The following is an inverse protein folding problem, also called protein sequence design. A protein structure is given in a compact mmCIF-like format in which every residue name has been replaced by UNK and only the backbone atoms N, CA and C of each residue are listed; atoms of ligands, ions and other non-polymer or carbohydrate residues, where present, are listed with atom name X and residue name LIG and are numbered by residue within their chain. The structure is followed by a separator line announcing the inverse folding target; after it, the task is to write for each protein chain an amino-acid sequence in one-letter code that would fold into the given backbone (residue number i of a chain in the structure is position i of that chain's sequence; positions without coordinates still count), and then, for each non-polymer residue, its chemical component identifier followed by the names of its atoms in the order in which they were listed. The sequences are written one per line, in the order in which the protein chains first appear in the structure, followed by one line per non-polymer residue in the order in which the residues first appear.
data_IF_643709158495
#
_entry.id   IF_643709158495
#
_cell.length_a   1.000
_cell.length_b   1.000
_cell.length_c   1.000
_cell.angle_alpha   90.00
_cell.angle_beta   90.00
_cell.angle_gamma   90.00
#
_symmetry.space_group_name_H-M   'P 1'
#
loop_
_entity.id
_entity.type
_entity.pdbx_description
1 polymer ?
#
# COMPACT_ATOMS: atom_id res chain seq x y z
N UNK A 1 -14.48 -35.36 24.73
CA UNK A 1 -14.24 -34.53 23.32
C UNK A 1 -15.11 -34.99 21.91
N UNK A 2 -16.26 -35.18 22.31
CA UNK A 2 -17.68 -35.62 21.06
C UNK A 2 -18.49 -33.88 21.45
N UNK A 3 -18.20 -33.05 21.82
CA UNK A 3 -19.03 -32.05 22.10
C UNK A 3 -18.10 -30.62 21.23
N UNK A 4 -17.16 -30.81 20.94
CA UNK A 4 -16.47 -30.03 20.38
C UNK A 4 -16.73 -29.84 18.98
N UNK A 5 -16.86 -30.75 18.10
CA UNK A 5 -17.52 -31.24 16.48
C UNK A 5 -18.64 -30.98 16.47
N UNK A 6 -19.61 -31.08 16.92
CA UNK A 6 -21.60 -30.75 17.53
C UNK A 6 -21.24 -29.06 17.26
N UNK A 7 -20.70 -28.60 18.35
CA UNK A 7 -20.65 -27.12 18.27
C UNK A 7 -19.97 -26.17 17.14
N UNK A 8 -18.88 -27.26 15.96
CA UNK A 8 -18.24 -26.62 14.76
C UNK A 8 -19.31 -26.39 13.61
N UNK A 9 -19.95 -27.78 13.51
CA UNK A 9 -20.84 -27.71 12.61
C UNK A 9 -22.48 -27.27 12.46
N UNK A 10 -22.56 -26.67 14.31
CA UNK A 10 -23.46 -25.74 14.55
C UNK A 10 -23.65 -24.62 13.23
N UNK A 11 -21.89 -23.89 14.08
CA UNK A 11 -21.72 -22.69 14.15
C UNK A 11 -21.51 -22.28 12.19
N UNK A 12 -20.73 -23.58 11.58
CA UNK A 12 -20.87 -23.16 10.07
C UNK A 12 -22.08 -23.41 9.22
N UNK A 13 -23.02 -24.29 10.21
CA UNK A 13 -24.14 -24.22 9.29
C UNK A 13 -25.21 -22.97 9.73
N UNK A 14 -25.23 -22.41 10.68
CA UNK A 14 -25.77 -21.19 10.80
C UNK A 14 -25.19 -19.90 10.18
N UNK A 15 -23.77 -19.80 10.18
CA UNK A 15 -23.07 -19.00 8.97
C UNK A 15 -23.59 -19.04 7.73
N UNK A 16 -23.44 -20.34 7.47
CA UNK A 16 -23.86 -20.53 5.93
C UNK A 16 -24.95 -19.56 5.66
N UNK A 17 -26.23 -19.98 6.60
CA UNK A 17 -27.85 -19.88 6.29
C UNK A 17 -27.15 -17.92 6.31
N UNK A 18 -26.48 -17.30 6.72
CA UNK A 18 -26.34 -15.68 6.96
C UNK A 18 -25.13 -15.34 5.70
N UNK A 19 -24.86 -16.24 4.75
CA UNK A 19 -23.92 -15.83 3.96
C UNK A 19 -22.54 -15.45 4.59
N UNK A 20 -22.29 -16.38 5.96
CA UNK A 20 -20.74 -16.22 6.50
C UNK A 20 -20.14 -17.57 6.14
N UNK A 21 -18.90 -17.36 5.94
CA UNK A 21 -17.91 -18.52 5.53
C UNK A 21 -16.36 -18.34 6.41
N UNK A 22 -16.78 -19.40 7.60
CA UNK A 22 -15.84 -19.40 8.58
C UNK A 22 -14.58 -20.57 8.30
N UNK A 23 -13.33 -20.43 8.46
CA UNK A 23 -12.09 -21.55 8.37
C UNK A 23 -11.64 -21.48 9.72
N UNK A 24 -11.82 -22.43 10.21
CA UNK A 24 -10.88 -22.61 11.95
C UNK A 24 -9.72 -23.41 11.93
N UNK A 25 -8.55 -22.64 11.71
CA UNK A 25 -7.05 -22.73 11.42
C UNK A 25 -6.97 -23.77 12.84
N UNK A 26 -6.21 -25.06 13.23
CA UNK A 26 -5.85 -25.02 14.58
C UNK A 26 -4.44 -24.43 14.68
N UNK A 27 -4.60 -23.98 15.83
CA UNK A 27 -3.25 -23.12 17.06
C UNK A 27 -3.45 -22.07 17.40
N UNK A 28 -3.91 -21.28 16.64
CA UNK A 28 -4.58 -19.48 17.32
C UNK A 28 -6.04 -19.32 17.26
N UNK A 29 -6.83 -19.10 17.68
CA UNK A 29 -8.58 -19.28 17.37
C UNK A 29 -8.40 -17.36 16.71
N UNK A 30 -8.23 -17.85 15.19
CA UNK A 30 -8.51 -16.37 14.38
C UNK A 30 -9.74 -16.89 13.85
N UNK A 31 -10.71 -16.33 13.88
CA UNK A 31 -12.58 -16.47 12.82
C UNK A 31 -11.53 -15.47 12.06
N UNK A 32 -11.94 -16.29 10.55
CA UNK A 32 -11.47 -15.24 10.00
C UNK A 32 -12.97 -14.98 8.98
N UNK A 33 -13.64 -13.97 9.05
CA UNK A 33 -14.70 -13.74 8.45
C UNK A 33 -14.44 -13.67 7.06
N UNK A 34 -14.96 -14.31 6.60
CA UNK A 34 -15.06 -14.14 4.89
C UNK A 34 -16.14 -14.04 4.83
N UNK A 35 -16.78 -12.46 5.00
CA UNK A 35 -17.87 -11.98 3.88
C UNK A 35 -17.18 -12.04 2.50
N UNK A 36 -18.22 -12.34 1.77
CA UNK A 36 -17.69 -12.24 0.19
C UNK A 36 -17.53 -10.44 -0.34
N UNK A 37 -17.40 -9.98 -1.38
CA UNK A 37 -16.89 -8.79 -1.90
C UNK A 37 -18.07 -7.58 -1.50
N UNK A 38 -17.73 -6.62 -1.03
CA UNK A 38 -18.81 -5.62 -0.17
C UNK A 38 -19.78 -5.29 -1.24
N UNK A 39 -21.30 -5.34 -1.41
CA UNK A 39 -21.92 -5.25 -2.56
C UNK A 39 -21.64 -3.49 -2.53
N UNK A 40 -21.24 -2.26 -2.14
CA UNK A 40 -21.03 -1.09 -2.42
C UNK A 40 -19.90 -1.14 -3.27
N UNK A 41 -18.87 -2.10 -3.10
CA UNK A 41 -17.93 -1.61 -4.13
C UNK A 41 -18.39 -1.81 -5.42
N UNK A 42 -17.34 -1.22 -6.29
CA UNK A 42 -17.65 -1.40 -7.63
C UNK A 42 -17.53 -2.56 -8.37
N UNK A 43 -18.14 -3.12 -9.37
CA UNK A 43 -17.39 -4.93 -9.78
C UNK A 43 -16.40 -4.74 -10.34
N UNK A 44 -15.94 -3.49 -10.92
CA UNK A 44 -15.30 -3.52 -11.97
C UNK A 44 -14.42 -3.57 -11.14
N UNK A 45 -13.58 -2.71 -9.88
CA UNK A 45 -12.73 -3.29 -8.72
C UNK A 45 -12.43 -4.43 -8.59
N UNK A 46 -14.09 -5.00 -7.94
CA UNK A 46 -13.90 -6.55 -7.79
C UNK A 46 -12.86 -7.53 -8.84
N UNK A 47 -13.42 -7.06 -10.07
CA UNK A 47 -12.33 -7.92 -11.13
C UNK A 47 -10.55 -7.66 -11.19
N UNK A 48 -10.53 -5.79 -11.01
CA UNK A 48 -8.73 -5.73 -10.85
C UNK A 48 -8.23 -6.06 -9.86
N UNK A 49 -9.09 -5.88 -8.63
CA UNK A 49 -8.69 -6.17 -7.12
C UNK A 49 -7.94 -7.68 -7.54
N UNK A 50 -8.44 -8.67 -7.72
CA UNK A 50 -8.62 -10.37 -8.05
C UNK A 50 -7.26 -10.36 -9.12
N UNK A 51 -6.88 -9.59 -9.73
CA UNK A 51 -6.04 -9.59 -10.34
C UNK A 51 -4.70 -9.25 -10.21
N UNK A 52 -4.78 -8.16 -8.53
CA UNK A 52 -3.52 -7.84 -7.75
C UNK A 52 -3.26 -8.15 -6.71
N UNK A 53 -4.55 -8.80 -5.82
CA UNK A 53 -4.46 -9.56 -5.02
C UNK A 53 -2.96 -10.30 -4.81
N UNK A 54 -3.05 -11.19 -5.26
CA UNK A 54 -1.86 -11.72 -5.24
C UNK A 54 -0.65 -11.21 -5.36
N UNK A 55 0.08 -10.46 -5.28
CA UNK A 55 0.91 -9.16 -5.52
C UNK A 55 0.62 -7.26 -4.41
N UNK A 56 0.06 -8.18 -3.40
CA UNK A 56 -0.35 -6.92 -2.63
C UNK A 56 -0.29 -7.60 -1.27
N UNK A 57 0.10 -6.73 -0.12
CA UNK A 57 -0.49 -7.16 1.81
C UNK A 57 -1.20 -6.08 1.95
N UNK A 58 -1.76 -4.74 0.81
CA UNK A 58 -2.68 -4.04 1.37
C UNK A 58 -3.94 -4.64 1.41
N UNK A 59 -4.57 -4.01 2.20
CA UNK A 59 -6.10 -4.40 2.71
C UNK A 59 -7.37 -4.31 1.63
N UNK A 60 -8.38 -4.78 1.54
CA UNK A 60 -9.43 -4.38 0.27
C UNK A 60 -9.52 -2.81 0.26
N UNK A 61 -9.79 -2.21 1.82
CA UNK A 61 -10.17 -0.97 1.63
C UNK A 61 -9.37 0.23 1.65
N UNK A 62 -8.03 -0.67 1.62
CA UNK A 62 -6.47 0.21 1.26
C UNK A 62 -6.65 0.44 -0.34
N UNK A 63 -6.79 -1.00 -0.95
CA UNK A 63 -7.03 -1.05 -2.47
C UNK A 63 -7.82 -0.54 -3.01
N UNK A 64 -9.44 -0.26 -2.29
CA UNK A 64 -10.57 0.23 -3.03
C UNK A 64 -10.47 1.95 -2.51
N UNK A 65 -9.27 2.68 -2.18
CA UNK A 65 -9.41 3.59 -1.38
C UNK A 65 -8.59 4.54 -2.62
N UNK A 66 -7.28 3.09 -2.94
CA UNK A 66 -6.32 3.76 -4.36
C UNK A 66 -7.15 3.68 -5.55
N UNK A 67 -8.19 2.80 -5.98
CA UNK A 67 -8.94 2.60 -6.86
C UNK A 67 -9.74 3.78 -7.25
N UNK A 68 -10.28 4.13 -5.71
CA UNK A 68 -11.01 5.23 -6.42
C UNK A 68 -10.19 6.78 -6.36
N UNK A 69 -8.91 6.62 -5.97
CA UNK A 69 -8.04 7.64 -5.83
C UNK A 69 -7.56 8.20 -7.48
N UNK A 70 -7.07 7.16 -7.93
CA UNK A 70 -6.62 6.71 -9.00
C UNK A 70 -7.61 7.83 -9.90
N UNK A 71 -8.81 7.29 -10.26
CA UNK A 71 -10.48 7.42 -10.95
C UNK A 71 -10.38 8.87 -10.55
N UNK A 72 -10.53 9.20 -9.35
CA UNK A 72 -10.84 10.82 -8.84
C UNK A 72 -9.57 11.34 -9.92
N UNK A 73 -7.92 11.62 -9.73
CA UNK A 73 -6.91 11.68 -10.31
C UNK A 73 -7.38 12.07 -12.06
N UNK A 74 -7.94 11.37 -12.54
CA UNK A 74 -8.38 11.19 -13.79
C UNK A 74 -9.38 12.02 -14.38
N UNK A 75 -10.49 11.95 -13.85
CA UNK A 75 -11.75 12.53 -13.84
C UNK A 75 -12.01 13.83 -13.34
N UNK A 76 -10.91 14.52 -12.58
CA UNK A 76 -10.70 16.02 -12.02
C UNK A 76 -9.52 16.37 -13.16
N UNK A 77 -8.95 15.46 -13.87
CA UNK A 77 -7.67 16.16 -14.34
C UNK A 77 -7.04 16.70 -14.17
N UNK A 78 -6.23 16.22 -12.58
CA UNK A 78 -5.29 16.86 -11.67
C UNK A 78 -4.20 16.35 -12.33
N UNK A 79 -3.53 17.04 -12.85
CA UNK A 79 -1.71 16.87 -13.62
C UNK A 79 -1.10 16.05 -13.03
N UNK A 80 0.30 15.82 -13.54
CA UNK A 80 1.51 14.87 -13.16
C UNK A 80 1.12 13.82 -13.18
N UNK A 81 2.16 13.03 -12.58
CA UNK A 81 2.48 11.32 -12.36
C UNK A 81 2.03 10.61 -11.01
N UNK A 82 1.94 9.23 -11.86
CA UNK A 82 1.97 8.47 -10.45
C UNK A 82 2.94 7.79 -9.44
N UNK A 83 2.85 8.06 -8.17
CA UNK A 83 4.12 7.60 -7.34
C UNK A 83 3.54 6.65 -6.12
N UNK A 84 4.37 5.71 -6.27
CA UNK A 84 4.52 4.58 -5.36
C UNK A 84 6.04 4.75 -4.48
N UNK A 85 6.18 4.74 -2.97
CA UNK A 85 6.99 4.46 -2.41
C UNK A 85 6.79 3.11 -1.85
N UNK A 86 7.72 2.03 -2.08
CA UNK A 86 7.71 0.67 -1.06
C UNK A 86 6.57 -0.08 -2.14
N UNK A 87 6.91 -0.39 -3.53
CA UNK A 87 6.28 -1.32 -3.89
C UNK A 87 5.77 -3.06 -3.68
N UNK A 88 6.81 -3.68 -2.88
CA UNK A 88 6.84 -4.84 -2.95
C UNK A 88 6.72 -5.80 -4.09
N UNK A 89 5.87 -6.71 -4.19
CA UNK A 89 5.65 -7.35 -5.43
C UNK A 89 4.68 -6.67 -6.97
N UNK A 90 4.16 -5.34 -6.31
CA UNK A 90 3.76 -4.10 -7.16
C UNK A 90 2.61 -4.16 -7.36
N UNK A 91 1.22 -4.53 -6.74
CA UNK A 91 -0.02 -5.10 -6.35
C UNK A 91 -0.50 -3.86 -6.41
N UNK A 92 -0.37 -2.98 -5.99
CA UNK A 92 -1.05 -1.32 -5.79
C UNK A 92 -0.41 -0.55 -7.19
N UNK A 93 0.65 -0.61 -7.54
CA UNK A 93 0.93 -0.12 -8.43
C UNK A 93 0.56 -0.83 -9.81
N UNK A 94 0.30 -2.47 -9.73
CA UNK A 94 -0.35 -2.79 -11.00
C UNK A 94 -1.90 -2.51 -11.04
N UNK A 95 -2.56 -2.14 -9.87
CA UNK A 95 -4.11 -2.01 -9.98
C UNK A 95 -4.09 -0.03 -10.44
N UNK A 96 -3.34 0.72 -10.42
CA UNK A 96 -3.24 2.01 -10.79
C UNK A 96 -3.13 1.56 -12.89
N UNK A 97 -1.81 0.95 -12.48
CA UNK A 97 -1.77 0.61 -14.61
C UNK A 97 -2.70 -0.08 -15.05
N UNK A 98 -3.26 -0.92 -14.60
CA UNK A 98 -4.82 -1.76 -14.91
C UNK A 98 -5.65 -0.60 -15.19
N UNK A 99 -6.03 0.27 -14.36
CA UNK A 99 -6.92 1.52 -14.54
C UNK A 99 -6.20 2.74 -15.73
N UNK A 100 -5.38 2.94 -15.89
CA UNK A 100 -4.45 4.00 -16.79
C UNK A 100 -5.30 3.28 -18.36
N UNK A 101 -4.73 1.57 -18.27
CA UNK A 101 -4.67 1.38 -19.30
C UNK A 101 -6.04 1.14 -19.84
N UNK A 102 -6.96 0.55 -19.13
CA UNK A 102 -8.60 0.75 -19.51
C UNK A 102 -9.09 1.86 -19.54
N UNK A 103 -8.65 2.68 -19.39
CA UNK A 103 -8.93 4.27 -19.44
C UNK A 103 -8.05 4.73 -20.75
N UNK A 104 -7.50 3.60 -21.50
CA UNK A 104 -5.91 4.61 -22.85
C UNK A 104 -5.53 5.72 -22.23
N UNK A 105 -5.21 5.78 -20.88
CA UNK A 105 -4.55 6.91 -20.35
C UNK A 105 -3.03 6.38 -20.55
N UNK A 106 -1.99 7.13 -21.90
CA UNK A 106 -0.85 6.64 -22.41
C UNK A 106 -0.07 7.66 -21.42
N UNK A 107 -0.30 8.79 -21.61
CA UNK A 107 0.61 10.34 -21.41
C UNK A 107 0.72 10.58 -19.57
N UNK A 108 1.06 9.21 -19.26
CA UNK A 108 1.09 9.09 -17.40
C UNK A 108 2.26 8.20 -17.43
N UNK A 109 3.26 8.63 -16.60
CA UNK A 109 4.26 7.64 -15.99
C UNK A 109 3.39 7.51 -14.39
N UNK A 110 4.15 5.85 -13.85
CA UNK A 110 4.31 5.39 -12.34
C UNK A 110 5.56 5.26 -11.95
N UNK A 111 5.79 5.99 -11.37
CA UNK A 111 7.09 5.52 -10.66
C UNK A 111 6.79 4.72 -9.49
N UNK A 112 8.32 3.78 -9.69
CA UNK A 112 7.73 2.59 -8.55
C UNK A 112 9.47 2.74 -7.64
N UNK A 113 9.29 3.23 -6.86
CA UNK A 113 10.63 3.58 -5.51
C UNK A 113 10.18 2.20 -4.92
N UNK A 114 11.67 1.76 -5.01
CA UNK A 114 11.87 0.40 -3.99
C UNK A 114 13.38 -0.15 -3.58
N UNK A 115 13.69 -0.93 -2.68
CA UNK A 115 15.15 -1.22 -2.67
C UNK A 115 15.28 -2.38 -3.40
N UNK A 116 14.07 -3.03 -3.69
CA UNK A 116 13.85 -4.45 -4.55
C UNK A 116 14.96 -5.26 -3.86
N UNK A 117 15.58 -5.33 -2.05
CA UNK A 117 16.31 -6.18 -1.62
C UNK A 117 15.21 -6.20 -0.26
N UNK A 118 14.35 -5.61 -0.47
CA UNK A 118 13.44 -5.64 1.48
C UNK A 118 14.13 -4.29 2.25
N UNK A 119 13.12 -4.68 2.93
CA UNK A 119 13.08 -3.57 4.11
C UNK A 119 14.64 -3.25 4.62
N UNK A 120 14.51 -1.62 4.20
CA UNK A 120 15.57 -1.19 4.81
C UNK A 120 15.42 -1.22 6.35
N UNK A 121 16.83 -0.61 7.46
CA UNK A 121 16.81 -1.21 9.09
C UNK A 121 16.20 0.28 9.25
N UNK A 122 15.29 -0.26 10.85
CA UNK A 122 14.69 0.54 11.35
C UNK A 122 15.47 1.49 12.12
N UNK A 123 14.88 2.32 12.58
CA UNK A 123 15.12 2.93 14.11
C UNK A 123 14.77 2.96 15.12
N UNK A 124 15.08 3.76 16.12
CA UNK A 124 13.83 3.38 17.23
C UNK A 124 13.06 3.98 17.62
N UNK A 125 12.42 4.76 16.69
CA UNK A 125 10.85 5.60 16.50
C UNK A 125 10.23 4.23 15.94
N UNK A 126 10.90 3.56 15.12
CA UNK A 126 10.13 2.70 14.43
C UNK A 126 9.39 1.69 15.24
N UNK A 127 8.09 1.85 15.92
CA UNK A 127 7.78 0.46 16.97
C UNK A 127 6.05 0.27 16.24
N UNK A 128 5.29 -0.53 16.36
CA UNK A 128 4.29 -1.25 15.80
C UNK A 128 3.38 -0.79 17.05
N UNK A 129 2.62 -0.43 16.77
CA UNK A 129 1.97 0.51 17.32
C UNK A 129 0.61 -0.14 18.56
N UNK A 130 0.04 -1.50 17.53
CA UNK A 130 -0.38 -2.45 18.48
C UNK A 130 -0.10 -2.77 20.00
N UNK A 131 1.18 -3.14 20.20
CA UNK A 131 2.16 -3.99 21.09
C UNK A 131 3.70 -3.34 21.56
N UNK A 132 3.58 -2.05 20.82
CA UNK A 132 5.27 -1.45 20.97
C UNK A 132 6.24 -2.17 20.56
N UNK A 133 6.29 -3.72 19.95
CA UNK A 133 7.33 -3.64 19.40
C UNK A 133 8.34 -3.01 18.53
N UNK A 134 9.72 -3.41 19.21
CA UNK A 134 10.52 -2.65 17.98
C UNK A 134 10.52 -3.33 16.32
N UNK A 135 10.18 -2.48 15.62
CA UNK A 135 10.70 -3.08 14.13
C UNK A 135 11.81 -3.96 14.08
N UNK A 136 12.94 -3.66 14.32
CA UNK A 136 14.62 -3.80 14.66
C UNK A 136 14.46 -5.27 14.46
N UNK A 137 13.55 -5.98 15.89
CA UNK A 137 13.37 -7.32 16.53
C UNK A 137 13.21 -8.07 14.97
N UNK A 138 12.27 -7.74 13.99
CA UNK A 138 11.64 -8.54 13.35
C UNK A 138 12.94 -8.18 11.57
N UNK A 139 13.08 -7.43 11.93
CA UNK A 139 14.25 -6.53 10.66
C UNK A 139 15.39 -7.88 10.68
N UNK A 140 16.17 -7.74 12.16
CA UNK A 140 17.04 -8.65 12.19
C UNK A 140 17.18 -9.68 12.14
N UNK A 141 15.73 -10.92 12.28
CA UNK A 141 15.43 -12.26 12.00
C UNK A 141 15.24 -12.56 10.75
N UNK A 142 15.20 -11.37 9.68
CA UNK A 142 14.75 -11.38 8.31
C UNK A 142 15.71 -11.08 7.18
N UNK A 143 16.69 -10.87 8.09
CA UNK A 143 18.23 -10.37 7.52
C UNK A 143 19.00 -11.39 6.98
N UNK A 144 19.57 -11.41 5.63
CA UNK A 144 19.95 -12.26 5.11
C UNK A 144 21.50 -11.66 4.15
N UNK A 145 22.49 -12.50 3.88
CA UNK A 145 23.42 -12.03 3.26
C UNK A 145 23.49 -10.66 2.37
N UNK A 146 22.37 -10.73 1.56
CA UNK A 146 22.86 -9.73 -0.04
C UNK A 146 21.01 -9.02 0.29
N UNK A 147 20.12 -9.52 0.87
CA UNK A 147 18.27 -9.32 1.01
C UNK A 147 18.07 -9.33 2.75
N UNK A 148 16.72 -8.28 2.68
CA UNK A 148 16.13 -8.85 3.79
C UNK A 148 14.87 -9.06 3.62
N UNK A 149 14.22 -10.38 3.80
CA UNK A 149 13.12 -11.18 3.88
C UNK A 149 11.78 -10.31 4.03
N UNK A 150 11.52 -9.58 4.84
CA UNK A 150 10.77 -8.64 5.18
C UNK A 150 10.84 -7.46 3.90
N UNK A 151 9.47 -7.92 3.32
CA UNK A 151 8.23 -7.25 2.94
C UNK A 151 9.51 -7.55 0.97
N UNK A 152 9.88 -8.68 0.87
CA UNK A 152 11.40 -8.85 -0.19
C UNK A 152 10.40 -9.09 -1.80
N UNK A 153 10.90 -8.47 -2.56
CA UNK A 153 10.54 -9.13 -4.22
C UNK A 153 11.64 -8.39 -5.02
N UNK A 154 12.12 -8.80 -5.90
CA UNK A 154 13.32 -8.54 -6.47
C UNK A 154 13.07 -7.86 -7.78
N UNK A 155 13.61 -6.97 -8.16
CA UNK A 155 13.29 -5.79 -9.69
C UNK A 155 12.69 -7.05 -10.68
N UNK A 156 13.44 -7.97 -10.80
CA UNK A 156 13.04 -8.81 -12.20
C UNK A 156 11.55 -9.54 -11.96
N UNK A 157 11.31 -9.70 -10.37
CA UNK A 157 9.96 -10.00 -10.15
C UNK A 157 8.66 -8.95 -10.12
N UNK A 158 9.45 -8.34 -10.13
CA UNK A 158 8.40 -6.62 -10.11
C UNK A 158 7.94 -6.18 -11.39
N UNK A 159 8.68 -6.50 -12.16
CA UNK A 159 9.12 -5.88 -13.93
C UNK A 159 8.06 -7.15 -14.65
N UNK A 160 8.06 -8.60 -13.83
CA UNK A 160 7.49 -9.90 -14.70
C UNK A 160 6.04 -9.59 -14.25
N UNK A 161 5.42 -9.05 -13.25
CA UNK A 161 4.45 -8.26 -12.44
C UNK A 161 3.87 -7.74 -13.16
N UNK A 162 4.62 -6.25 -13.33
CA UNK A 162 3.83 -4.99 -14.16
C UNK A 162 3.79 -5.60 -15.58
N UNK A 163 3.97 -6.28 -15.97
CA UNK A 163 3.93 -6.76 -17.81
C UNK A 163 2.66 -7.42 -17.85
N UNK A 164 2.36 -7.91 -16.65
CA UNK A 164 0.47 -8.30 -16.83
C UNK A 164 -0.51 -7.90 -16.63
N UNK A 165 0.25 -6.73 -16.54
CA UNK A 165 -1.03 -5.17 -17.01
C UNK A 165 -1.42 -4.75 -18.07
N UNK A 166 -0.21 -5.29 -19.45
CA UNK A 166 -0.46 -4.34 -20.68
C UNK A 166 -0.14 -3.17 -20.79
N UNK A 167 0.34 -2.36 -19.36
CA UNK A 167 0.42 -0.74 -19.37
C UNK A 167 1.82 -0.80 -20.57
N UNK A 168 1.92 0.78 -20.85
CA UNK A 168 3.12 1.06 -21.91
C UNK A 168 4.41 0.70 -21.04
N UNK A 169 5.40 -0.27 -21.13
CA UNK A 169 6.73 -0.27 -20.55
C UNK A 169 7.51 1.35 -20.34
N UNK A 170 7.37 1.46 -21.55
CA UNK A 170 8.48 3.29 -21.27
C UNK A 170 7.56 4.14 -20.48
N UNK A 171 6.66 4.05 -19.79
CA UNK A 171 5.85 4.62 -18.82
C UNK A 171 5.81 4.19 -17.47
N UNK A 172 6.52 3.28 -17.62
CA UNK A 172 6.71 2.75 -16.08
C UNK A 172 8.60 3.29 -15.18
N UNK A 173 8.49 3.80 -14.37
CA UNK A 173 9.67 4.09 -14.28
C UNK A 173 10.31 3.23 -12.58
N UNK A 174 11.17 2.16 -12.76
CA UNK A 174 11.50 1.67 -11.59
C UNK A 174 12.80 2.57 -11.00
N UNK A 175 13.04 2.29 -9.70
CA UNK A 175 13.96 4.01 -9.24
C UNK A 175 14.55 2.67 -8.18
N UNK A 176 15.62 2.15 -8.44
CA UNK A 176 16.18 1.23 -7.32
C UNK A 176 16.82 1.55 -6.17
N UNK A 177 16.91 1.45 -5.11
CA UNK A 177 17.57 1.86 -3.80
C UNK A 177 16.81 2.35 -3.03
N UNK A 178 17.28 2.49 -1.93
CA UNK A 178 16.39 3.50 -0.86
C UNK A 178 15.69 4.77 -1.09
N UNK A 179 14.73 5.21 -0.72
CA UNK A 179 14.56 6.51 -1.49
C UNK A 179 15.18 7.81 -0.47
N UNK A 180 15.81 7.65 0.27
CA UNK A 180 16.74 8.87 0.89
C UNK A 180 18.16 9.05 -0.37
N UNK A 181 18.20 7.88 -1.08
CA UNK A 181 19.69 8.02 -1.47
C UNK A 181 19.16 8.14 -3.49
N UNK A 182 17.96 8.07 -3.48
CA UNK A 182 17.16 8.47 -5.36
C UNK A 182 16.00 9.41 -5.34
N UNK A 183 15.71 10.07 -4.34
CA UNK A 183 15.11 11.36 -4.50
C UNK A 183 15.82 12.30 -3.45
N UNK A 184 15.96 13.78 -4.20
CA UNK A 184 15.26 14.05 -5.31
C UNK A 184 15.71 13.88 -6.68
N UNK A 185 16.46 13.30 -6.57
CA UNK A 185 17.57 13.01 -8.32
C UNK A 185 16.61 12.59 -8.94
N UNK A 186 16.21 11.10 -8.96
CA UNK A 186 15.11 10.88 -9.52
C UNK A 186 13.49 11.01 -9.15
N UNK A 187 12.88 12.25 -9.33
CA UNK A 187 11.73 12.21 -9.29
C UNK A 187 10.65 13.13 -10.32
N UNK A 188 9.64 12.82 -10.55
CA UNK A 188 8.72 13.60 -11.63
C UNK A 188 8.74 14.86 -11.35
N UNK A 189 8.31 15.53 -12.30
CA UNK A 189 8.16 17.18 -11.99
C UNK A 189 6.88 17.46 -11.54
N UNK A 190 5.81 16.60 -11.75
CA UNK A 190 4.44 17.21 -11.25
C UNK A 190 3.85 15.05 -10.75
N UNK A 191 3.09 15.22 -9.58
CA UNK A 191 2.50 14.14 -9.22
C UNK A 191 1.03 14.74 -9.32
N UNK A 192 -0.19 13.71 -9.73
CA UNK A 192 -1.42 13.53 -9.22
C UNK A 192 -1.32 12.63 -8.02
N UNK A 193 -1.16 11.62 -8.01
CA UNK A 193 -1.03 10.58 -6.51
C UNK A 193 0.23 10.64 -6.14
N UNK A 194 0.34 10.30 -5.01
CA UNK A 194 1.78 10.12 -4.28
C UNK A 194 0.79 8.94 -2.72
N UNK A 195 1.55 7.74 -3.39
CA UNK A 195 1.56 6.84 -1.85
C UNK A 195 2.93 6.38 -1.42
N UNK A 196 2.67 6.09 -0.08
CA UNK A 196 3.35 6.14 0.88
C UNK A 196 3.43 4.70 1.74
N UNK A 197 4.64 3.51 1.69
CA UNK A 197 4.18 2.38 1.87
C UNK A 197 5.62 2.23 2.40
N UNK A 198 7.08 2.54 2.98
CA UNK A 198 8.01 2.71 3.00
C UNK A 198 8.43 2.43 4.81
N UNK A 199 6.78 2.28 5.82
CA UNK A 199 6.84 1.89 6.94
C UNK A 199 7.40 2.95 7.99
N UNK A 200 9.06 3.14 7.63
CA UNK A 200 9.58 3.93 8.60
C UNK A 200 9.66 5.24 8.73
N UNK A 201 10.24 6.03 10.01
CA UNK A 201 10.43 7.22 10.11
C UNK A 201 11.16 8.10 9.01
N UNK A 202 12.28 7.12 8.90
CA UNK A 202 13.03 8.46 7.86
C UNK A 202 13.06 8.28 6.38
N UNK A 203 12.72 7.27 5.80
CA UNK A 203 11.74 6.79 4.86
C UNK A 203 10.47 8.25 4.85
N UNK A 204 9.79 8.18 4.99
CA UNK A 204 8.68 8.98 4.94
C UNK A 204 8.82 10.56 5.70
N UNK A 205 9.96 10.45 6.18
CA UNK A 205 10.16 12.00 6.55
C UNK A 205 10.30 12.54 5.21
N UNK A 206 11.48 11.75 4.81
CA UNK A 206 12.52 12.23 3.62
C UNK A 206 11.56 12.12 2.04
N UNK A 207 10.61 11.18 2.25
CA UNK A 207 9.61 11.73 0.88
C UNK A 207 8.79 12.46 1.21
N UNK A 208 7.59 12.95 2.34
CA UNK A 208 7.15 14.19 2.27
C UNK A 208 7.91 15.31 2.29
N UNK A 209 8.86 15.45 2.63
CA UNK A 209 9.44 16.71 2.37
C UNK A 209 10.16 16.71 1.04
N UNK A 210 10.38 15.83 0.63
CA UNK A 210 10.48 16.27 -1.12
C UNK A 210 9.74 15.45 -2.11
N UNK A 211 9.20 14.90 -2.10
CA UNK A 211 7.89 14.45 -2.80
C UNK A 211 6.11 15.76 -2.76
N UNK A 212 6.14 15.81 -1.46
CA UNK A 212 4.67 15.87 -0.91
C UNK A 212 4.87 17.63 -1.80
N UNK A 213 5.47 18.53 -1.96
CA UNK A 213 5.63 19.95 -2.10
C UNK A 213 5.09 19.93 -4.00
N UNK A 214 5.79 18.92 -4.34
CA UNK A 214 5.23 18.61 -5.96
C UNK A 214 4.24 17.95 -6.06
N UNK A 215 3.68 16.96 -5.54
CA UNK A 215 2.26 16.48 -5.46
C UNK A 215 1.13 17.87 -6.12
N UNK A 216 0.27 17.85 -7.07
CA UNK A 216 -0.58 18.84 -7.33
C UNK A 216 -1.40 19.24 -6.58
N UNK A 217 -2.07 20.52 -6.53
CA UNK A 217 -3.21 21.01 -5.62
C UNK A 217 -4.46 20.29 -6.13
N UNK A 218 -4.95 19.52 -5.33
CA UNK A 218 -6.20 18.52 -5.28
C UNK A 218 -5.66 16.79 -5.64
N UNK A 219 -3.77 17.09 -5.94
CA UNK A 219 -3.47 16.09 -5.75
C UNK A 219 -3.54 14.69 -4.39
N UNK A 220 -4.06 13.44 -4.93
CA UNK A 220 -4.05 12.54 -3.71
C UNK A 220 -2.92 12.31 -2.66
N UNK A 221 -2.75 12.27 -1.32
CA UNK A 221 -2.07 11.86 -0.60
C UNK A 221 -2.21 10.51 0.15
N UNK A 222 -1.76 9.18 -0.26
CA UNK A 222 -2.16 7.66 0.65
C UNK A 222 -0.66 7.45 1.31
N UNK A 223 -1.00 7.53 2.15
CA UNK A 223 -0.08 6.61 3.39
C UNK A 223 -0.68 5.45 4.03
N UNK A 224 0.02 4.88 4.17
CA UNK A 224 -0.16 3.16 4.03
C UNK A 224 -0.35 2.95 5.44
N UNK A 225 0.78 2.92 6.64
CA UNK A 225 1.36 2.83 7.39
C UNK A 225 0.98 4.04 8.65
N UNK A 226 0.91 4.56 8.66
CA UNK A 226 0.14 5.69 9.73
C UNK A 226 -0.09 5.17 11.10
N UNK A 227 -1.10 4.08 10.94
CA UNK A 227 -1.56 3.84 11.64
C UNK A 227 -0.81 1.98 12.72
N UNK A 228 -0.17 1.85 11.77
CA UNK A 228 0.49 0.48 12.12
C UNK A 228 1.84 0.99 12.51
N UNK A 229 3.01 1.98 12.25
CA UNK A 229 3.98 2.18 12.93
C UNK A 229 4.44 3.49 13.52
N UNK A 230 4.67 3.65 14.70
CA UNK A 230 4.96 5.08 15.13
C UNK A 230 5.74 5.96 14.63
N UNK A 231 6.94 5.28 13.67
CA UNK A 231 7.83 6.34 13.11
C UNK A 231 6.86 7.00 11.72
N UNK A 232 6.05 6.20 11.17
CA UNK A 232 5.62 6.88 9.93
C UNK A 232 4.65 7.57 10.34
N UNK A 233 3.74 7.58 11.39
CA UNK A 233 2.91 8.56 12.29
C UNK A 233 3.71 9.48 12.12
N UNK A 234 4.93 9.36 13.57
CA UNK A 234 5.65 11.19 13.71
C UNK A 234 6.38 11.79 12.97
N UNK A 235 6.56 10.67 11.91
CA UNK A 235 7.08 11.47 10.22
C UNK A 235 5.96 12.63 9.49
N UNK A 236 4.60 11.75 9.31
CA UNK A 236 3.43 12.80 8.89
C UNK A 236 3.25 13.80 9.82
N UNK A 237 2.92 13.67 11.32
CA UNK A 237 2.48 14.05 12.18
C UNK A 237 3.46 15.64 12.32
N UNK A 238 4.72 15.23 12.37
CA UNK A 238 5.57 16.52 12.62
C UNK A 238 5.99 17.44 11.01
N UNK A 239 5.85 16.70 9.89
CA UNK A 239 5.83 17.24 8.70
C UNK A 239 4.71 18.28 8.06
N UNK A 240 3.18 17.83 8.93
CA UNK A 240 2.01 18.83 8.37
C UNK A 240 1.90 19.59 9.73
N UNK A 241 2.63 19.51 10.93
CA UNK A 241 2.49 20.56 11.99
C UNK A 241 3.50 21.77 11.39
N UNK A 242 4.74 21.48 10.68
CA UNK A 242 5.57 22.52 10.41
C UNK A 242 5.37 23.31 9.38
N UNK A 243 4.53 22.68 8.25
CA UNK A 243 3.56 23.74 7.13
C UNK A 243 2.61 24.45 7.71
N UNK A 244 2.87 25.55 6.98
CA UNK A 244 1.20 26.11 7.21
C UNK A 244 0.18 26.28 6.14
N UNK A 245 -0.29 24.56 6.05
CA UNK A 245 -0.95 24.23 4.96
C UNK A 245 -1.95 22.79 5.73
N UNK A 246 -2.96 22.84 6.20
CA UNK A 246 -3.34 21.70 7.32
C UNK A 246 -3.71 20.58 6.19
N UNK A 247 -3.89 19.46 5.99
CA UNK A 247 -4.28 18.26 5.15
C UNK A 247 -4.93 17.51 6.34
N UNK A 248 -6.38 17.59 6.16
CA UNK A 248 -7.65 16.23 6.75
C UNK A 248 -7.33 15.29 5.98
N UNK A 249 -6.50 14.00 6.72
CA UNK A 249 -6.42 13.05 6.93
C UNK A 249 -7.37 11.80 6.89
N UNK A 250 -8.28 11.18 6.09
CA UNK A 250 -8.84 10.51 6.11
C UNK A 250 -8.71 8.97 6.90
N UNK A 251 -9.29 8.05 7.21
CA UNK A 251 -8.92 7.05 7.84
C UNK A 251 -9.69 5.99 6.82
N UNK A 252 -8.79 4.94 6.54
CA UNK A 252 -9.54 4.06 5.63
C UNK A 252 -9.47 3.00 6.36
N UNK A 253 -8.19 2.31 6.72
CA UNK A 253 -8.46 0.98 8.10
C UNK A 253 -8.15 1.52 8.98
N UNK A 254 -7.48 0.66 9.99
CA UNK A 254 -6.65 0.71 10.74
C UNK A 254 -5.16 1.59 10.77
N UNK A 255 -4.76 1.41 9.91
CA UNK A 255 -3.12 1.61 9.48
C UNK A 255 -3.55 2.64 8.27
N UNK A 256 -3.79 2.68 7.11
CA UNK A 256 -4.26 3.65 6.27
C UNK A 256 -4.66 4.95 6.30
N UNK A 257 -4.28 5.98 5.56
CA UNK A 257 -4.84 7.58 5.24
C UNK A 257 -4.94 8.10 4.64
N UNK A 258 -5.95 8.69 3.56
CA UNK A 258 -5.82 9.17 2.44
C UNK A 258 -6.35 11.08 3.10
N UNK A 259 -5.14 12.07 2.21
CA UNK A 259 -6.05 12.80 1.97
C UNK A 259 -5.72 13.50 0.85
N UNK A 260 -6.35 14.96 0.39
CA UNK A 260 -6.40 15.38 -0.79
C UNK A 260 -5.34 16.73 0.08
N UNK A 261 -4.10 17.63 -1.28
CA UNK A 261 -3.34 18.33 -0.92
C UNK A 261 -4.20 20.02 -1.56
#
# INVERSE_FOLDING_TARGET
MHDLTKIRQFIQTSAKAVGLNFIITGHRKSITLHQGFPKEMDVEFESLYNRCRPYTMTSLERMYSLYQSTLYCIKANIPGDFVECGVWRGGSTMLIALILNKLNITNRKIYLYDTFTGMTKPTGYDKRISDGRLATKVWKSKQKETHNEYAYASLSEVRNNMKKTNFPHDNLVFVEGKVEDTIPTIAPKQMALLRLDTDWYESTRHELENLYPILSDKGVLILDDYGHFTGAKKAVDEYFSAIASPILLHRIDYTGRTGIK
#
